data_IF_516310539747
#
_entry.id   IF_516310539747
#
_cell.length_a   1.000
_cell.length_b   1.000
_cell.length_c   1.000
_cell.angle_alpha   90.00
_cell.angle_beta   90.00
_cell.angle_gamma   90.00
#
_symmetry.space_group_name_H-M   'P 1'
#
loop_
_entity.id
_entity.type
_entity.pdbx_description
1 polymer ?
#
# COMPACT_ATOMS: atom_id res chain seq x y z
N UNK A 1 -7.98 24.25 -4.43
CA UNK A 1 -6.40 24.71 -4.85
C UNK A 1 -6.40 23.99 -6.02
N UNK A 2 -6.11 24.35 -7.07
CA UNK A 2 -5.91 24.27 -8.86
C UNK A 2 -4.76 23.08 -8.78
N UNK A 3 -4.64 21.72 -8.87
CA UNK A 3 -3.55 20.83 -8.90
C UNK A 3 -3.24 20.71 -10.26
N UNK A 4 -2.04 21.19 -10.82
CA UNK A 4 -1.65 20.96 -12.08
C UNK A 4 -1.09 19.83 -12.12
N UNK A 5 -2.12 18.71 -12.51
CA UNK A 5 -1.73 17.01 -12.38
C UNK A 5 -1.21 16.65 -13.98
N UNK A 6 0.06 16.43 -13.92
CA UNK A 6 0.18 15.08 -15.03
C UNK A 6 -0.26 14.91 -16.23
N UNK A 7 0.06 14.47 -17.18
CA UNK A 7 -0.82 13.09 -18.18
C UNK A 7 -0.85 12.42 -17.95
N UNK A 8 0.62 11.82 -16.54
CA UNK A 8 0.82 10.36 -16.39
C UNK A 8 -0.19 10.43 -14.88
N UNK A 9 -0.70 11.55 -14.31
CA UNK A 9 -1.50 11.43 -13.38
C UNK A 9 -3.13 10.98 -13.67
N UNK A 10 -3.23 12.03 -15.20
CA UNK A 10 -4.65 11.64 -15.56
C UNK A 10 -4.64 10.34 -15.90
N UNK A 11 -4.26 9.49 -16.34
CA UNK A 11 -3.79 8.28 -17.01
C UNK A 11 -3.93 7.15 -16.11
N UNK A 12 -3.21 7.38 -14.69
CA UNK A 12 -3.18 6.47 -13.35
C UNK A 12 -4.49 6.79 -13.08
N UNK A 13 -5.20 7.93 -12.94
CA UNK A 13 -6.61 8.03 -12.59
C UNK A 13 -7.76 7.33 -13.24
N UNK A 14 -7.42 6.90 -14.54
CA UNK A 14 -8.54 6.11 -15.21
C UNK A 14 -7.98 4.60 -15.03
N UNK A 15 -6.69 4.17 -15.01
CA UNK A 15 -6.71 3.40 -14.50
C UNK A 15 -7.62 2.88 -13.54
N UNK A 16 -6.91 3.71 -12.42
CA UNK A 16 -7.82 3.62 -11.24
C UNK A 16 -9.07 3.51 -11.45
N UNK A 17 -10.05 4.13 -11.69
CA UNK A 17 -11.52 3.98 -12.12
C UNK A 17 -12.23 3.11 -12.94
N UNK A 18 -10.82 2.49 -13.74
CA UNK A 18 -11.80 1.36 -14.74
C UNK A 18 -11.10 -0.09 -14.13
N UNK A 19 -10.46 0.30 -13.24
CA UNK A 19 -9.68 -1.37 -12.37
C UNK A 19 -10.77 -1.70 -11.65
N UNK A 20 -11.02 -3.00 -11.78
CA UNK A 20 -12.30 -3.97 -11.27
C UNK A 20 -11.91 -5.10 -9.94
N UNK A 21 -10.72 -5.54 -10.16
CA UNK A 21 -10.00 -5.72 -9.08
C UNK A 21 -9.22 -5.36 -7.81
N UNK A 22 -8.93 -5.99 -6.74
CA UNK A 22 -8.32 -4.87 -5.72
C UNK A 22 -7.13 -4.69 -6.03
N UNK A 23 -5.98 -5.49 -6.62
CA UNK A 23 -5.10 -5.48 -7.07
C UNK A 23 -4.91 -4.26 -8.02
N UNK A 24 -5.37 -4.51 -9.45
CA UNK A 24 -5.69 -3.30 -10.21
C UNK A 24 -5.68 -2.35 -9.70
N UNK A 25 -6.83 -2.02 -8.39
CA UNK A 25 -6.74 -0.63 -7.84
C UNK A 25 -5.63 -0.27 -6.85
N UNK A 26 -4.83 -1.29 -6.62
CA UNK A 26 -4.28 -0.92 -5.78
C UNK A 26 -2.80 -0.44 -6.73
N UNK A 27 -2.29 -1.02 -7.86
CA UNK A 27 -1.22 -1.20 -8.49
C UNK A 27 -1.24 0.51 -8.76
N UNK A 28 -2.48 1.06 -9.61
CA UNK A 28 -3.24 2.41 -10.48
C UNK A 28 -3.05 3.80 -8.96
N UNK A 29 -3.22 3.02 -7.60
CA UNK A 29 -3.13 4.24 -6.85
C UNK A 29 -1.44 4.69 -6.44
N UNK A 30 -0.62 3.21 -6.75
CA UNK A 30 0.72 3.47 -6.44
C UNK A 30 1.09 4.36 -7.91
N UNK A 31 0.77 4.07 -8.75
CA UNK A 31 1.34 4.94 -10.10
C UNK A 31 0.53 6.24 -9.76
N UNK A 32 -0.49 6.06 -9.13
CA UNK A 32 -1.02 7.98 -9.18
C UNK A 32 0.21 8.58 -7.96
N UNK A 33 0.09 8.14 -7.05
CA UNK A 33 0.72 8.33 -6.30
C UNK A 33 2.33 9.08 -6.45
N UNK A 34 2.83 8.43 -7.05
CA UNK A 34 4.12 8.54 -7.74
C UNK A 34 4.13 9.64 -8.68
N UNK A 35 2.99 10.02 -9.94
CA UNK A 35 2.61 10.82 -10.61
C UNK A 35 2.75 11.92 -10.29
N UNK A 36 1.63 12.19 -9.01
CA UNK A 36 0.95 13.13 -7.96
C UNK A 36 2.15 14.28 -8.03
N UNK A 37 1.50 15.34 -8.25
CA UNK A 37 2.59 16.43 -7.95
C UNK A 37 3.14 16.68 -6.97
N UNK A 38 4.48 17.37 -6.53
CA UNK A 38 5.35 17.24 -5.20
C UNK A 38 5.16 18.26 -4.44
N UNK A 39 4.50 19.89 -5.04
CA UNK A 39 4.26 21.22 -4.35
C UNK A 39 3.21 21.03 -3.00
N UNK A 40 3.42 22.15 -2.85
CA UNK A 40 2.95 22.56 -1.04
C UNK A 40 1.07 22.51 -1.51
N UNK A 41 0.55 22.93 -2.45
CA UNK A 41 -0.53 22.56 -2.94
C UNK A 41 -1.39 21.02 -3.36
N UNK A 42 -0.12 20.13 -3.47
CA UNK A 42 -0.97 18.80 -3.67
C UNK A 42 -0.57 17.87 -2.45
N UNK A 43 -0.20 18.23 -1.47
CA UNK A 43 0.15 17.50 -0.16
C UNK A 43 -1.10 17.06 0.68
N UNK A 44 -2.25 17.40 0.53
CA UNK A 44 -3.47 17.12 0.92
C UNK A 44 -4.05 15.67 -0.70
N UNK A 45 -3.99 16.25 -1.61
CA UNK A 45 -3.95 15.19 -2.49
C UNK A 45 -3.17 14.01 -1.99
N UNK A 46 -1.70 14.16 -2.14
CA UNK A 46 -0.95 12.76 -1.78
C UNK A 46 -1.34 11.95 -0.29
N UNK A 47 -1.66 13.36 0.55
CA UNK A 47 -2.39 12.38 1.87
C UNK A 47 -3.47 11.50 1.75
N UNK A 48 -4.77 11.94 0.93
CA UNK A 48 -5.58 11.66 0.52
C UNK A 48 -5.46 9.94 -0.16
N UNK A 49 -4.47 10.06 -1.32
CA UNK A 49 -4.24 8.81 -2.24
C UNK A 49 -3.45 7.76 -0.89
N UNK A 50 -2.94 8.46 0.08
CA UNK A 50 -1.65 7.30 0.88
C UNK A 50 -2.81 6.69 1.89
N UNK A 51 -3.61 7.75 2.10
CA UNK A 51 -4.83 7.10 2.94
C UNK A 51 -5.88 6.20 2.23
N UNK A 52 -5.86 6.44 1.00
CA UNK A 52 -6.65 5.21 -0.02
C UNK A 52 -6.09 4.27 0.19
N UNK A 53 -4.77 4.12 -0.60
CA UNK A 53 -3.48 3.29 -0.83
C UNK A 53 -3.98 2.01 0.72
N UNK A 54 -3.94 2.65 1.80
CA UNK A 54 -3.60 1.75 3.03
C UNK A 54 -4.76 0.98 3.46
N UNK A 55 -6.33 1.74 3.54
CA UNK A 55 -7.36 1.05 3.68
C UNK A 55 -7.56 -0.08 2.31
N UNK A 56 -6.93 0.00 1.29
CA UNK A 56 -6.62 -0.84 0.35
C UNK A 56 -6.34 -2.35 0.60
N UNK A 57 -4.77 -1.68 1.00
CA UNK A 57 -4.25 -2.97 1.72
C UNK A 57 -5.05 -3.62 2.87
N UNK A 58 -4.98 -3.03 3.92
CA UNK A 58 -6.02 -3.80 4.93
C UNK A 58 -6.75 -4.64 4.68
N UNK A 59 -8.11 -4.02 3.52
CA UNK A 59 -9.24 -5.02 3.07
C UNK A 59 -8.08 -5.97 2.18
N UNK A 60 -7.23 -6.11 1.64
CA UNK A 60 -6.64 -7.12 0.90
C UNK A 60 -6.15 -7.91 2.16
N UNK A 61 -5.54 -7.49 3.51
CA UNK A 61 -5.14 -8.46 4.51
C UNK A 61 -6.08 -8.95 4.98
N UNK A 62 -7.52 -8.51 5.46
CA UNK A 62 -8.33 -8.83 5.66
C UNK A 62 -9.11 -9.90 5.22
N UNK A 63 -9.59 -9.88 3.50
CA UNK A 63 -9.86 -10.81 3.02
C UNK A 63 -9.08 -12.12 2.88
N UNK A 64 -7.35 -12.02 3.40
CA UNK A 64 -6.56 -13.51 3.07
C UNK A 64 -6.75 -14.03 4.51
N UNK A 65 -7.32 -13.19 6.08
CA UNK A 65 -7.23 -13.58 7.02
C UNK A 65 -8.47 -14.48 6.90
N UNK A 66 -9.59 -14.07 6.07
CA UNK A 66 -11.11 -14.59 6.14
C UNK A 66 -11.36 -15.79 5.64
N UNK A 67 -10.11 -16.33 4.57
CA UNK A 67 -10.13 -17.54 3.70
C UNK A 67 -9.81 -18.87 4.18
N UNK A 68 -9.07 -18.90 4.99
CA UNK A 68 -8.60 -19.68 6.00
C UNK A 68 -7.22 -20.16 6.00
N UNK A 69 -6.91 -19.90 7.76
CA UNK A 69 -6.10 -20.84 8.12
C UNK A 69 -6.09 -20.52 9.64
N UNK A 70 -5.70 -21.46 9.90
CA UNK A 70 -5.08 -21.31 11.74
C UNK A 70 -3.73 -20.92 11.45
N UNK A 71 -3.38 -19.62 10.81
CA UNK A 71 -1.89 -18.89 11.34
C UNK A 71 -1.17 -20.25 12.37
N UNK A 72 -0.11 -20.54 12.37
CA UNK A 72 0.25 -21.14 13.18
C UNK A 72 1.22 -19.96 13.90
N UNK A 73 0.68 -19.47 14.81
CA UNK A 73 0.98 -18.30 15.34
C UNK A 73 1.64 -19.17 16.76
N UNK A 74 3.19 -18.41 17.41
CA UNK A 74 3.74 -19.03 18.32
C UNK A 74 3.47 -18.17 19.27
N UNK A 75 2.57 -19.23 20.20
CA UNK A 75 2.63 -18.86 21.57
C UNK A 75 2.97 -17.71 22.33
N UNK A 76 2.44 -17.11 23.17
CA UNK A 76 3.02 -15.89 24.00
C UNK A 76 3.77 -16.67 25.14
N UNK A 77 5.66 -17.01 25.01
CA UNK A 77 5.66 -17.49 26.01
C UNK A 77 7.19 -16.45 26.13
N UNK A 78 7.55 -16.05 27.43
CA UNK A 78 8.66 -15.42 27.97
C UNK A 78 9.27 -13.96 26.74
N UNK A 79 10.07 -14.13 27.21
CA UNK A 79 10.53 -12.67 26.04
C UNK A 79 10.93 -13.05 24.41
N UNK A 80 10.32 -12.94 23.26
CA UNK A 80 10.65 -13.01 22.50
C UNK A 80 11.65 -11.94 21.65
N UNK A 81 13.01 -12.12 20.99
CA UNK A 81 13.87 -12.17 20.32
C UNK A 81 13.81 -12.11 18.61
N UNK A 82 13.97 -11.33 18.15
CA UNK A 82 13.77 -11.24 16.53
C UNK A 82 14.72 -10.34 15.71
N UNK A 83 16.28 -10.89 15.05
CA UNK A 83 16.81 -10.43 14.37
C UNK A 83 16.76 -10.86 13.18
N UNK A 84 16.77 -9.61 12.50
CA UNK A 84 16.42 -9.43 10.99
C UNK A 84 17.77 -9.09 10.25
N UNK A 85 17.92 -9.36 9.10
CA UNK A 85 19.33 -9.07 8.33
C UNK A 85 19.20 -9.73 6.75
N UNK A 86 19.82 -9.89 6.21
CA UNK A 86 20.07 -10.23 4.50
C UNK A 86 20.89 -11.96 5.03
N UNK A 87 20.54 -12.93 4.01
CA UNK A 87 21.81 -14.22 4.55
C UNK A 87 23.47 -13.91 4.85
N UNK A 88 23.90 -14.99 4.96
CA UNK A 88 25.25 -15.04 5.22
C UNK A 88 25.79 -13.39 6.57
N UNK A 89 24.98 -12.67 7.09
CA UNK A 89 25.42 -11.38 7.83
C UNK A 89 25.35 -11.96 9.62
N UNK A 90 25.66 -13.12 10.09
CA UNK A 90 26.01 -13.14 11.24
C UNK A 90 25.13 -13.82 11.99
N UNK A 91 23.53 -13.95 11.73
CA UNK A 91 22.71 -14.07 12.52
C UNK A 91 22.38 -15.60 12.88
N UNK A 92 23.60 -16.06 12.92
CA UNK A 92 23.71 -17.57 13.47
C UNK A 92 24.32 -18.13 14.70
#
# INVERSE_FOLDING_TARGET
MPINASYEYLNAEKKYLAAQTLEDKIAALKEMISTAPSHKGAENLRAELKARLKKLLEKKEKSKKSKGSSQKAIKKEGYQIVIIGFSNSGKS
#
